data_IF_452965387754
#
_entry.id   IF_452965387754
#
_cell.length_a   1.000
_cell.length_b   1.000
_cell.length_c   1.000
_cell.angle_alpha   90.00
_cell.angle_beta   90.00
_cell.angle_gamma   90.00
#
_symmetry.space_group_name_H-M   'P 1'
#
loop_
_entity.id
_entity.type
_entity.pdbx_description
1 polymer ?
#
# COMPACT_ATOMS: atom_id res chain seq x y z
N UNK A 1 2.13 12.01 -21.60
CA UNK A 1 3.07 11.11 -21.36
C UNK A 1 3.42 10.45 -20.06
N UNK A 2 3.27 9.36 -20.03
CA UNK A 2 3.02 8.46 -18.86
C UNK A 2 3.97 8.66 -17.55
N UNK A 3 4.41 9.64 -16.67
CA UNK A 3 6.09 9.62 -16.00
C UNK A 3 5.75 8.59 -15.03
N UNK A 4 6.47 7.44 -15.64
CA UNK A 4 6.56 6.33 -14.87
C UNK A 4 7.08 6.49 -13.17
N UNK A 5 6.61 6.19 -12.31
CA UNK A 5 7.35 6.34 -11.16
C UNK A 5 7.57 4.95 -10.98
N UNK A 6 8.29 5.23 -9.04
CA UNK A 6 8.53 3.67 -8.58
C UNK A 6 7.66 2.61 -8.78
N UNK A 7 6.25 3.05 -8.63
CA UNK A 7 4.71 1.89 -8.24
C UNK A 7 4.46 1.09 -9.30
N UNK A 8 4.86 2.24 -10.81
CA UNK A 8 4.48 1.69 -12.01
C UNK A 8 5.53 0.97 -12.27
N UNK A 9 6.76 0.75 -12.15
CA UNK A 9 7.90 -0.17 -12.83
C UNK A 9 7.60 -1.65 -11.31
N UNK A 10 7.34 -1.34 -10.11
CA UNK A 10 6.94 -2.05 -9.44
C UNK A 10 5.71 -3.09 -9.67
N UNK A 11 4.71 -2.22 -9.84
CA UNK A 11 3.49 -3.18 -10.41
C UNK A 11 3.59 -3.77 -12.06
N UNK A 12 4.11 -3.16 -12.66
CA UNK A 12 4.39 -4.44 -14.18
C UNK A 12 5.77 -5.44 -13.79
N UNK A 13 6.28 -5.44 -12.71
CA UNK A 13 7.28 -6.49 -12.60
C UNK A 13 6.39 -7.63 -11.63
N UNK A 14 5.33 -7.02 -11.05
CA UNK A 14 4.88 -8.24 -9.60
C UNK A 14 3.56 -9.40 -10.76
N UNK A 15 4.25 -10.06 -10.34
CA UNK A 15 3.50 -11.36 -10.62
C UNK A 15 2.73 -12.10 -9.58
N UNK A 16 1.27 -13.15 -9.87
CA UNK A 16 1.05 -13.97 -8.81
C UNK A 16 0.48 -14.91 -9.41
N UNK A 17 0.09 -16.24 -8.67
CA UNK A 17 -0.64 -16.87 -9.63
C UNK A 17 -2.39 -17.02 -8.89
N UNK A 18 -2.46 -15.77 -7.96
CA UNK A 18 -3.85 -15.75 -7.54
C UNK A 18 -4.36 -14.67 -8.78
N UNK A 19 -5.25 -15.09 -9.09
CA UNK A 19 -6.24 -14.27 -10.67
C UNK A 19 -6.77 -13.15 -10.20
N UNK A 20 -7.16 -12.85 -9.27
CA UNK A 20 -7.90 -11.79 -8.44
C UNK A 20 -6.66 -10.50 -8.16
N UNK A 21 -5.27 -11.08 -8.37
CA UNK A 21 -4.17 -10.13 -7.57
C UNK A 21 -4.24 -9.75 -9.24
N UNK A 22 -4.31 -10.27 -10.42
CA UNK A 22 -3.86 -9.88 -11.58
C UNK A 22 -4.92 -9.02 -11.91
N UNK A 23 -6.19 -9.28 -11.62
CA UNK A 23 -6.81 -8.50 -11.72
C UNK A 23 -6.90 -6.91 -11.31
N UNK A 24 -6.58 -7.24 -10.29
CA UNK A 24 -6.22 -5.58 -8.98
C UNK A 24 -5.41 -5.17 -9.82
N UNK A 25 -4.26 -5.71 -10.14
CA UNK A 25 -2.88 -4.76 -10.72
C UNK A 25 -3.12 -4.33 -11.86
N UNK A 26 -3.79 -4.92 -12.66
CA UNK A 26 -4.72 -4.19 -14.37
C UNK A 26 -5.27 -2.44 -13.44
N UNK A 27 -6.21 -2.56 -13.20
CA UNK A 27 -7.06 -1.33 -12.30
C UNK A 27 -6.33 -0.48 -11.87
N UNK A 28 -5.28 -1.09 -10.79
CA UNK A 28 -4.26 -0.10 -10.15
C UNK A 28 -3.19 -0.01 -11.38
N UNK A 29 -2.77 -0.07 -12.62
CA UNK A 29 -1.84 0.39 -13.40
C UNK A 29 -2.86 1.56 -14.44
N UNK A 30 -4.37 1.67 -14.61
CA UNK A 30 -5.13 2.13 -15.01
C UNK A 30 -5.44 3.26 -14.51
N UNK A 31 -5.81 3.48 -12.84
CA UNK A 31 -5.89 4.25 -11.65
C UNK A 31 -4.82 5.02 -11.72
N UNK A 32 -3.36 4.51 -11.61
CA UNK A 32 -2.41 5.30 -11.61
C UNK A 32 -1.82 6.41 -12.87
N UNK A 33 -2.85 5.49 -13.91
CA UNK A 33 -2.38 7.06 -15.74
C UNK A 33 -3.28 7.39 -15.59
N UNK A 34 -4.54 7.75 -14.85
CA UNK A 34 -5.79 8.23 -15.70
C UNK A 34 -6.10 9.42 -14.52
N UNK A 35 -5.61 9.41 -13.07
CA UNK A 35 -5.69 10.29 -12.24
C UNK A 35 -3.99 11.09 -12.08
N UNK A 36 -4.12 12.89 -11.90
CA UNK A 36 -2.89 13.35 -12.12
C UNK A 36 -2.23 13.30 -10.35
N UNK A 37 -2.87 13.02 -9.24
CA UNK A 37 -2.53 12.72 -7.79
C UNK A 37 -3.15 11.58 -7.20
N UNK A 38 -2.53 10.62 -7.71
CA UNK A 38 -3.09 9.30 -7.04
C UNK A 38 -3.18 8.80 -5.74
N UNK A 39 -1.57 9.46 -5.11
CA UNK A 39 -1.59 9.12 -4.47
C UNK A 39 -2.43 10.07 -2.77
N UNK A 40 -2.66 11.36 -3.39
CA UNK A 40 -3.17 12.09 -2.52
C UNK A 40 -4.43 11.73 -1.77
N UNK A 41 -4.86 11.44 -0.49
CA UNK A 41 -6.50 11.52 -0.06
C UNK A 41 -7.54 12.41 -0.37
N UNK A 42 -6.71 13.41 -0.53
CA UNK A 42 -7.85 14.39 -1.58
C UNK A 42 -8.60 14.09 -2.75
N UNK A 43 -8.42 12.92 -3.14
CA UNK A 43 -8.74 12.54 -4.47
C UNK A 43 -10.10 11.20 -3.93
N UNK A 44 -11.08 11.70 -3.70
CA UNK A 44 -12.09 11.07 -3.27
C UNK A 44 -12.61 9.77 -3.71
N UNK A 45 -12.58 9.72 -5.14
CA UNK A 45 -12.34 8.77 -5.97
C UNK A 45 -11.99 7.26 -5.45
N UNK A 46 -10.57 7.24 -4.84
CA UNK A 46 -9.89 6.62 -4.61
C UNK A 46 -8.50 7.09 -4.50
N UNK A 47 -7.21 6.53 -3.75
CA UNK A 47 -6.12 7.09 -3.35
C UNK A 47 -4.97 5.81 -3.28
N UNK A 48 -3.64 5.29 -3.11
CA UNK A 48 -2.96 4.15 -2.97
C UNK A 48 -2.61 4.43 -1.73
N UNK A 49 -2.42 3.35 -0.75
CA UNK A 49 -2.83 3.37 0.55
C UNK A 49 -1.18 2.25 0.60
N UNK A 50 -0.30 2.43 1.74
CA UNK A 50 0.47 1.45 2.01
C UNK A 50 0.78 0.52 3.29
N UNK A 51 0.73 -0.57 3.31
CA UNK A 51 1.13 -1.38 4.36
C UNK A 51 1.93 -2.31 4.79
N UNK A 52 2.48 -2.66 5.78
CA UNK A 52 3.48 -3.68 5.91
C UNK A 52 2.88 -4.74 6.51
N UNK A 53 3.52 -6.08 5.87
CA UNK A 53 3.81 -7.12 6.72
C UNK A 53 4.74 -7.37 7.53
N UNK A 54 5.05 -7.44 8.68
CA UNK A 54 6.53 -7.43 9.31
C UNK A 54 6.25 -8.66 10.02
N UNK A 55 7.37 -9.35 9.80
CA UNK A 55 7.85 -10.71 10.01
C UNK A 55 9.07 -10.73 11.27
N UNK A 56 8.53 -11.37 12.46
CA UNK A 56 9.75 -11.49 13.12
C UNK A 56 10.83 -12.41 12.86
N UNK A 57 12.31 -12.28 13.35
CA UNK A 57 13.08 -12.55 12.54
C UNK A 57 13.04 -14.03 12.09
N UNK A 58 12.73 -15.12 13.04
CA UNK A 58 12.58 -16.38 12.38
C UNK A 58 11.42 -16.61 11.66
N UNK A 59 10.25 -15.48 11.32
CA UNK A 59 9.32 -15.89 10.05
C UNK A 59 8.32 -16.64 11.07
N UNK A 60 8.44 -17.03 12.05
CA UNK A 60 7.07 -17.52 12.68
C UNK A 60 5.96 -16.96 13.11
N UNK A 61 6.11 -15.42 13.67
CA UNK A 61 5.03 -14.76 13.95
C UNK A 61 4.78 -13.05 12.76
N UNK A 62 3.96 -12.66 13.18
CA UNK A 62 3.84 -11.41 12.04
C UNK A 62 3.00 -10.82 12.97
N UNK A 63 3.46 -9.33 12.76
CA UNK A 63 2.52 -8.22 13.91
C UNK A 63 1.30 -7.66 13.44
N UNK A 64 0.29 -7.39 14.22
CA UNK A 64 -0.91 -6.56 13.87
C UNK A 64 -1.08 -6.04 15.26
N UNK A 65 -1.85 -4.81 14.34
CA UNK A 65 -2.48 -4.09 15.55
C UNK A 65 -3.93 -4.16 15.91
N UNK A 66 -4.38 -3.64 16.91
CA UNK A 66 -6.02 -4.16 17.41
C UNK A 66 -6.45 -2.98 17.18
N UNK A 67 -7.35 -2.88 15.86
CA UNK A 67 -7.91 -1.71 15.67
C UNK A 67 -9.17 -1.21 16.64
N UNK A 68 -8.98 -0.61 17.61
CA UNK A 68 -9.86 -0.26 18.58
C UNK A 68 -11.51 -0.42 18.56
N UNK A 69 -11.63 0.79 17.24
CA UNK A 69 -12.89 1.42 16.59
C UNK A 69 -13.59 0.06 15.50
N UNK A 70 -12.78 -0.75 15.24
CA UNK A 70 -13.00 -2.09 14.13
C UNK A 70 -13.14 -2.90 14.59
N UNK A 71 -12.86 -3.65 16.24
CA UNK A 71 -12.32 -4.53 16.83
C UNK A 71 -11.74 -5.88 15.92
N UNK A 72 -10.98 -5.13 15.09
CA UNK A 72 -9.99 -6.04 14.31
C UNK A 72 -8.63 -6.19 14.52
N UNK A 73 -7.82 -7.03 13.99
CA UNK A 73 -6.28 -7.12 14.12
C UNK A 73 -6.31 -7.11 12.48
N UNK A 74 -5.30 -5.98 12.64
CA UNK A 74 -4.97 -5.13 11.32
C UNK A 74 -3.75 -5.34 10.58
N UNK A 75 -3.09 -5.53 9.89
CA UNK A 75 -1.13 -4.93 9.25
C UNK A 75 -1.35 -3.85 9.42
N UNK A 76 -0.20 -2.87 10.05
CA UNK A 76 0.28 -1.33 10.16
C UNK A 76 0.16 -0.61 8.89
N UNK A 77 -0.49 0.45 8.35
CA UNK A 77 -0.37 0.75 7.08
C UNK A 77 -1.32 2.05 7.38
N UNK A 78 -1.58 3.07 6.05
CA UNK A 78 -1.86 4.23 6.26
C UNK A 78 -2.01 5.18 4.52
N UNK A 79 -2.45 6.29 4.87
CA UNK A 79 -2.42 6.83 3.49
C UNK A 79 -0.97 7.48 2.82
N UNK A 80 -1.03 7.68 1.46
CA UNK A 80 0.32 7.99 1.18
C UNK A 80 1.02 9.43 1.15
N UNK A 81 -0.77 10.10 1.15
CA UNK A 81 -0.88 11.88 1.38
C UNK A 81 -0.15 12.46 0.56
N UNK A 82 0.21 12.08 -0.72
CA UNK A 82 0.86 12.57 -1.77
C UNK A 82 2.16 12.50 -2.03
N UNK A 83 2.89 11.08 -1.13
CA UNK A 83 4.29 10.49 -1.36
C UNK A 83 4.04 9.43 -2.20
N UNK A 84 4.96 9.48 -3.25
CA UNK A 84 4.69 8.27 -4.04
C UNK A 84 5.41 7.01 -3.99
N UNK A 85 6.35 7.16 -2.90
CA UNK A 85 7.51 6.33 -2.72
C UNK A 85 6.50 5.10 -1.54
N UNK A 86 5.81 4.12 -1.95
CA UNK A 86 4.84 3.37 -1.78
C UNK A 86 5.93 2.70 -0.42
N UNK A 87 7.35 2.49 -0.75
CA UNK A 87 8.03 1.48 0.33
C UNK A 87 8.30 2.47 1.70
N UNK A 88 8.74 4.06 1.34
CA UNK A 88 8.88 4.44 2.07
C UNK A 88 7.55 4.83 3.28
N UNK A 89 6.64 5.41 2.38
CA UNK A 89 5.57 5.26 3.27
C UNK A 89 5.25 4.02 4.50
N UNK A 90 5.30 2.69 3.30
CA UNK A 90 4.91 1.61 4.77
C UNK A 90 6.12 1.56 5.69
N UNK A 91 6.99 1.60 5.63
CA UNK A 91 7.87 1.66 6.87
C UNK A 91 7.79 2.72 7.89
N UNK A 92 7.39 3.98 7.32
CA UNK A 92 6.90 5.27 7.87
C UNK A 92 5.52 5.17 8.83
N UNK A 93 4.56 4.06 8.25
CA UNK A 93 3.33 3.75 9.00
C UNK A 93 3.44 2.67 10.09
N UNK A 94 4.84 1.73 9.69
CA UNK A 94 4.56 0.46 10.68
C UNK A 94 5.15 1.23 11.51
N UNK A 95 6.87 1.71 11.59
CA UNK A 95 6.85 2.75 12.55
C UNK A 95 6.35 3.84 13.42
N UNK A 96 5.17 4.55 13.05
CA UNK A 96 4.13 5.28 13.97
C UNK A 96 3.07 4.41 14.47
N UNK A 97 2.69 3.04 13.82
CA UNK A 97 1.70 2.11 14.48
C UNK A 97 2.48 1.51 15.75
N UNK A 98 3.74 1.48 15.47
CA UNK A 98 4.51 0.56 16.68
C UNK A 98 4.66 1.07 18.07
N UNK A 99 4.90 2.27 17.67
CA UNK A 99 4.95 3.47 18.92
C UNK A 99 4.15 3.64 19.46
N UNK A 100 2.56 3.58 19.11
CA UNK A 100 1.32 4.01 19.94
C UNK A 100 0.98 2.91 21.01
#
# INVERSE_FOLDING_TARGET
>A
MIVMNELHIKLLNYSSTYPEEIVTKTKMLEFLNEYENPFSRDLQIGHFTASAFLLNNDKTKFLLMHHKKLDKWLQPGGHCDGDSNILNVAVKEAMEGIRN
#
